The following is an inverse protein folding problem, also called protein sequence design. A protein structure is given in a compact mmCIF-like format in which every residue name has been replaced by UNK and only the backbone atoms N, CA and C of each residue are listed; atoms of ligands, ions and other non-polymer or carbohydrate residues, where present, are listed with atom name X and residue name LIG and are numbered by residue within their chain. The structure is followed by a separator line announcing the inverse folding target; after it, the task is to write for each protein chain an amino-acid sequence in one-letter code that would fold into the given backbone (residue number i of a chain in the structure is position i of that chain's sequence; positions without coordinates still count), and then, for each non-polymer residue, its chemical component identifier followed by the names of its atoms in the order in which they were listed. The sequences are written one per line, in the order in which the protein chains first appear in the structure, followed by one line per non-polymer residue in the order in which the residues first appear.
data_IF_375865258093
#
_entry.id   IF_375865258093
#
_cell.length_a   1.000
_cell.length_b   1.000
_cell.length_c   1.000
_cell.angle_alpha   90.00
_cell.angle_beta   90.00
_cell.angle_gamma   90.00
#
_symmetry.space_group_name_H-M   'P 1'
#
loop_
_entity.id
_entity.type
_entity.pdbx_description
1 polymer ?
#
# COMPACT_ATOMS: atom_id res chain seq x y z
N UNK A 1 7.28 -1.92 -52.99
CA UNK A 1 8.03 -1.52 -51.49
C UNK A 1 6.40 -0.75 -50.64
N UNK A 2 6.53 -1.28 -49.64
CA UNK A 2 5.69 -0.71 -48.28
C UNK A 2 6.44 0.54 -47.96
N UNK A 3 5.82 1.74 -47.70
CA UNK A 3 6.34 3.03 -47.32
C UNK A 3 6.28 2.48 -45.65
N UNK A 4 7.89 2.44 -44.79
CA UNK A 4 7.95 2.48 -43.53
C UNK A 4 7.53 3.81 -42.56
N UNK A 5 6.60 4.08 -42.32
CA UNK A 5 5.83 5.20 -41.66
C UNK A 5 6.59 4.62 -40.47
N UNK A 6 7.81 5.88 -40.39
CA UNK A 6 8.29 5.51 -38.97
C UNK A 6 7.89 7.12 -37.96
N UNK A 7 7.24 6.86 -37.39
CA UNK A 7 6.84 7.64 -36.88
C UNK A 7 8.08 8.17 -35.68
N UNK A 8 8.45 9.66 -35.68
CA UNK A 8 9.86 9.93 -35.21
C UNK A 8 9.20 10.55 -33.71
N UNK A 9 9.61 9.36 -32.97
CA UNK A 9 9.27 9.22 -30.94
C UNK A 9 10.32 9.94 -30.76
N UNK A 10 10.27 11.43 -30.60
CA UNK A 10 11.24 11.90 -29.61
C UNK A 10 12.40 11.50 -28.48
N UNK A 11 13.25 11.30 -29.22
CA UNK A 11 15.07 10.59 -28.19
C UNK A 11 14.44 11.21 -26.58
N UNK A 12 14.26 10.69 -25.64
CA UNK A 12 14.11 11.50 -24.98
C UNK A 12 14.78 11.53 -24.03
N UNK A 13 15.35 12.55 -23.37
CA UNK A 13 16.85 13.24 -22.80
C UNK A 13 17.32 12.11 -21.87
N UNK A 14 16.94 11.67 -21.06
CA UNK A 14 17.67 10.50 -20.03
C UNK A 14 17.82 9.59 -20.76
N UNK A 15 19.37 9.34 -20.58
CA UNK A 15 20.32 8.21 -20.87
C UNK A 15 19.83 6.72 -20.45
N UNK A 16 18.80 6.53 -19.11
CA UNK A 16 18.88 5.15 -19.34
C UNK A 16 17.66 5.14 -19.20
N UNK A 17 16.47 5.77 -19.74
CA UNK A 17 15.23 5.35 -20.52
C UNK A 17 15.67 5.37 -21.61
N UNK A 18 16.62 5.60 -22.40
CA UNK A 18 17.09 5.18 -23.61
C UNK A 18 17.63 3.51 -23.69
N UNK A 19 18.26 3.62 -23.16
CA UNK A 19 18.92 2.24 -22.78
C UNK A 19 17.88 1.16 -22.72
N UNK A 20 16.49 1.48 -21.78
CA UNK A 20 15.76 0.74 -21.74
C UNK A 20 14.46 0.84 -22.70
N UNK A 21 14.90 1.56 -23.82
CA UNK A 21 14.18 1.40 -24.95
C UNK A 21 14.90 1.02 -26.41
N UNK A 22 15.98 0.37 -25.78
CA UNK A 22 16.79 -0.07 -26.34
C UNK A 22 16.86 -1.86 -26.24
N UNK A 23 16.75 -2.26 -24.97
CA UNK A 23 16.28 -3.67 -24.24
C UNK A 23 15.12 -3.93 -24.84
N UNK A 24 13.98 -3.23 -25.19
CA UNK A 24 12.43 -3.92 -25.21
C UNK A 24 12.11 -2.51 -25.85
N UNK A 25 11.99 -2.39 -27.57
CA UNK A 25 11.29 -1.68 -27.66
C UNK A 25 9.75 -0.89 -27.50
N UNK A 26 9.16 -2.15 -26.93
CA UNK A 26 7.97 -2.11 -26.94
C UNK A 26 7.68 -0.85 -25.85
N UNK A 27 8.56 -0.87 -24.75
CA UNK A 27 8.65 0.30 -23.88
C UNK A 27 8.75 1.90 -24.26
N UNK A 28 9.44 2.21 -25.87
CA UNK A 28 9.59 3.19 -26.43
C UNK A 28 8.46 3.83 -27.71
N UNK A 29 7.71 2.85 -27.31
CA UNK A 29 6.21 3.84 -28.54
C UNK A 29 4.90 4.27 -27.33
N UNK A 30 6.05 4.43 -26.34
CA UNK A 30 4.50 4.95 -25.37
C UNK A 30 5.42 6.05 -23.91
N UNK A 31 6.60 6.25 -24.63
CA UNK A 31 7.32 6.98 -23.22
C UNK A 31 7.21 8.52 -23.80
N UNK A 32 6.31 9.66 -23.11
CA UNK A 32 7.20 11.30 -23.77
C UNK A 32 7.25 11.04 -21.90
N UNK A 33 8.55 11.82 -21.60
CA UNK A 33 9.19 11.76 -20.03
C UNK A 33 9.95 13.43 -20.37
N UNK A 34 9.27 14.16 -19.19
CA UNK A 34 10.25 15.69 -18.61
C UNK A 34 10.43 15.18 -17.40
N UNK A 35 11.66 15.77 -17.44
CA UNK A 35 12.35 15.19 -15.99
C UNK A 35 11.59 16.07 -14.48
N UNK A 36 10.46 16.62 -15.16
CA UNK A 36 9.76 17.37 -13.77
C UNK A 36 8.51 16.41 -13.22
N UNK A 37 8.33 15.71 -14.38
CA UNK A 37 6.91 14.58 -14.18
C UNK A 37 7.32 13.38 -13.26
N UNK A 38 8.25 12.88 -13.61
CA UNK A 38 8.87 11.08 -13.04
C UNK A 38 10.10 11.60 -12.33
N UNK A 39 10.03 11.72 -10.58
CA UNK A 39 11.06 11.86 -9.62
C UNK A 39 11.04 10.19 -9.35
N UNK A 40 12.33 9.24 -10.14
CA UNK A 40 13.28 8.27 -9.25
C UNK A 40 14.02 8.84 -8.52
N UNK A 41 14.00 8.10 -7.56
CA UNK A 41 14.73 8.54 -5.95
C UNK A 41 15.24 6.53 -5.50
N UNK A 42 16.30 6.79 -5.64
CA UNK A 42 17.56 5.76 -5.16
C UNK A 42 17.96 6.09 -4.04
N UNK A 43 18.05 5.28 -2.66
CA UNK A 43 19.43 5.16 -1.95
C UNK A 43 20.77 5.28 -3.19
N UNK A 44 21.91 6.47 -2.30
CA UNK A 44 22.83 6.44 -2.57
C UNK A 44 23.48 4.94 -2.26
N UNK A 45 24.56 4.31 -3.37
CA UNK A 45 24.44 2.69 -2.84
C UNK A 45 23.67 1.28 -3.58
N UNK A 46 22.82 1.82 -3.49
CA UNK A 46 21.58 0.42 -3.51
C UNK A 46 21.80 -0.21 -4.79
N UNK A 47 21.91 -1.47 -4.79
CA UNK A 47 21.71 -2.37 -5.77
C UNK A 47 20.82 -2.19 -7.21
N UNK A 48 20.08 -2.11 -7.01
CA UNK A 48 18.70 -1.09 -7.93
C UNK A 48 19.13 0.03 -8.88
N UNK A 49 20.02 0.93 -8.16
CA UNK A 49 20.66 2.02 -9.12
C UNK A 49 21.64 1.66 -9.96
N UNK A 50 22.33 0.66 -9.69
CA UNK A 50 23.48 0.11 -10.75
C UNK A 50 22.40 -0.46 -11.67
N UNK A 51 21.49 -1.60 -11.42
CA UNK A 51 21.10 -2.74 -12.02
C UNK A 51 20.16 -2.03 -12.94
N UNK A 52 19.88 -1.06 -12.66
CA UNK A 52 19.34 0.06 -13.87
C UNK A 52 17.44 -0.45 -13.65
N UNK A 53 17.44 -1.97 -13.22
CA UNK A 53 16.33 -2.90 -13.79
C UNK A 53 16.93 -3.65 -14.68
N UNK A 54 17.44 -3.35 -15.86
CA UNK A 54 17.77 -4.30 -16.97
C UNK A 54 18.80 -5.34 -16.33
N UNK A 55 19.38 -5.36 -15.34
CA UNK A 55 20.45 -6.65 -15.28
C UNK A 55 20.27 -7.48 -14.25
N UNK A 56 18.87 -7.05 -13.69
CA UNK A 56 18.66 -8.53 -12.74
C UNK A 56 19.29 -8.69 -11.54
N UNK A 57 20.09 -7.90 -11.22
CA UNK A 57 21.21 -7.78 -10.01
C UNK A 57 20.91 -8.29 -9.10
N UNK A 58 19.52 -8.47 -8.90
CA UNK A 58 19.30 -8.99 -7.57
C UNK A 58 18.53 -10.05 -7.26
N UNK A 59 18.68 -11.49 -8.42
CA UNK A 59 18.21 -12.59 -8.44
C UNK A 59 16.80 -12.82 -9.16
N UNK A 60 16.16 -11.74 -9.49
CA UNK A 60 14.66 -12.05 -9.39
C UNK A 60 13.96 -12.14 -11.16
N UNK A 61 13.01 -12.94 -11.39
CA UNK A 61 13.30 -13.31 -12.62
C UNK A 61 12.49 -11.51 -13.47
N UNK A 62 11.98 -10.68 -12.96
CA UNK A 62 11.14 -9.80 -13.29
C UNK A 62 11.94 -8.58 -12.23
N UNK A 63 12.32 -7.16 -12.39
CA UNK A 63 12.23 -6.31 -12.45
C UNK A 63 11.20 -5.46 -11.67
N UNK A 64 10.55 -5.43 -10.22
CA UNK A 64 9.38 -4.85 -9.53
C UNK A 64 9.32 -3.37 -10.03
N UNK A 65 10.80 -2.80 -10.07
CA UNK A 65 10.69 -1.52 -10.65
C UNK A 65 10.11 -1.06 -11.91
N UNK A 66 10.42 -1.97 -12.92
CA UNK A 66 10.01 -1.74 -14.47
C UNK A 66 8.27 -2.12 -14.46
N UNK A 67 7.91 -3.11 -13.62
CA UNK A 67 6.31 -3.55 -13.28
C UNK A 67 5.54 -2.71 -13.00
N UNK A 68 6.23 -1.50 -11.77
CA UNK A 68 5.42 -0.48 -11.11
C UNK A 68 5.67 0.82 -11.70
N UNK A 69 6.69 0.70 -13.23
CA UNK A 69 6.63 1.96 -14.07
C UNK A 69 5.67 1.91 -15.04
N UNK A 70 5.89 0.61 -15.27
CA UNK A 70 5.37 0.42 -16.61
C UNK A 70 3.47 0.51 -16.29
N UNK A 71 2.91 -0.16 -14.69
CA UNK A 71 1.61 0.34 -14.60
C UNK A 71 1.68 1.67 -14.37
N UNK A 72 2.27 2.76 -13.65
CA UNK A 72 2.02 3.96 -13.41
C UNK A 72 1.91 4.65 -14.81
N UNK A 73 2.59 4.26 -15.93
CA UNK A 73 2.84 5.15 -17.11
C UNK A 73 1.31 4.90 -17.25
N UNK A 74 0.64 3.54 -17.32
CA UNK A 74 -0.84 3.55 -17.92
C UNK A 74 -1.75 3.83 -17.51
N UNK A 75 -1.85 4.52 -16.11
CA UNK A 75 -2.39 5.14 -15.61
C UNK A 75 -2.44 6.38 -15.67
N UNK A 76 -1.16 7.06 -15.33
CA UNK A 76 -0.73 8.41 -15.89
C UNK A 76 -1.18 9.53 -17.13
N UNK A 77 -1.29 8.64 -18.23
CA UNK A 77 -1.94 8.33 -19.51
C UNK A 77 -3.42 8.86 -19.46
N UNK A 78 -4.37 8.19 -18.39
CA UNK A 78 -5.45 7.75 -18.30
C UNK A 78 -6.15 9.31 -17.28
N UNK A 79 -5.17 9.85 -16.50
CA UNK A 79 -5.24 11.25 -15.86
C UNK A 79 -4.42 12.45 -16.72
N UNK A 80 -5.56 13.04 -17.82
CA UNK A 80 -5.23 14.26 -18.12
C UNK A 80 -5.69 15.79 -17.69
N UNK A 81 -6.26 15.37 -16.36
CA UNK A 81 -6.40 17.01 -16.07
C UNK A 81 -6.66 17.09 -14.36
N UNK A 82 -6.64 18.09 -14.11
CA UNK A 82 -7.20 18.30 -12.82
C UNK A 82 -8.46 17.63 -11.31
N UNK A 83 -9.23 17.51 -12.91
CA UNK A 83 -10.45 16.38 -12.07
C UNK A 83 -10.10 15.29 -12.53
N UNK A 84 -10.21 14.53 -11.53
CA UNK A 84 -10.13 12.71 -11.71
C UNK A 84 -11.34 11.94 -11.07
N UNK A 85 -11.99 11.59 -11.73
CA UNK A 85 -13.56 10.72 -12.03
C UNK A 85 -13.15 9.45 -11.53
N UNK A 86 -13.97 8.47 -10.73
CA UNK A 86 -13.89 7.15 -10.69
C UNK A 86 -14.15 6.79 -9.47
N UNK A 87 -13.71 5.41 -8.96
CA UNK A 87 -14.03 4.87 -7.94
C UNK A 87 -13.33 4.50 -6.99
N UNK A 88 -13.67 4.89 -5.38
CA UNK A 88 -12.46 4.40 -4.16
C UNK A 88 -12.71 3.02 -3.73
N UNK A 89 -11.80 2.01 -3.06
CA UNK A 89 -12.16 0.66 -3.06
C UNK A 89 -12.16 1.29 -1.26
N UNK A 90 -12.93 2.07 -0.80
CA UNK A 90 -12.93 3.16 0.38
C UNK A 90 -11.35 3.51 0.47
N UNK A 91 -10.16 3.61 -0.39
CA UNK A 91 -8.96 3.35 0.53
C UNK A 91 -8.07 4.67 1.16
N UNK A 92 -7.45 5.22 2.20
CA UNK A 92 -7.41 5.99 3.16
C UNK A 92 -6.05 6.23 3.39
N UNK A 93 -5.06 7.38 3.16
CA UNK A 93 -3.67 7.21 3.40
C UNK A 93 -3.75 8.33 4.71
N UNK A 94 -2.99 8.12 5.23
CA UNK A 94 -2.24 8.77 6.48
C UNK A 94 -0.42 8.84 6.67
N UNK A 95 -0.15 9.75 6.36
CA UNK A 95 1.25 9.97 6.16
C UNK A 95 2.54 9.41 7.47
N UNK A 96 3.33 9.69 7.73
CA UNK A 96 4.27 9.70 9.03
C UNK A 96 4.88 10.85 9.18
N UNK A 97 5.60 11.09 7.59
CA UNK A 97 6.38 12.50 7.66
C UNK A 97 5.69 13.56 8.08
N UNK A 98 6.31 14.40 8.95
CA UNK A 98 6.10 15.83 9.02
C UNK A 98 5.16 15.54 10.37
N UNK A 99 5.34 14.81 11.15
CA UNK A 99 4.35 14.86 12.59
C UNK A 99 4.88 16.12 13.79
N UNK A 100 3.48 16.58 14.01
CA UNK A 100 2.21 16.35 14.34
C UNK A 100 1.38 16.54 12.86
N UNK A 101 1.92 17.02 11.85
CA UNK A 101 1.31 17.38 10.63
C UNK A 101 1.95 16.77 9.58
N UNK A 102 0.85 16.15 9.44
CA UNK A 102 0.84 14.64 8.87
C UNK A 102 0.09 15.10 7.03
N UNK A 103 0.52 14.57 6.08
CA UNK A 103 -0.29 14.59 4.83
C UNK A 103 -1.43 13.53 5.13
N UNK A 104 -2.58 13.85 4.70
CA UNK A 104 -3.76 12.77 5.12
C UNK A 104 -4.55 12.97 3.39
N UNK A 105 -5.13 11.75 3.05
CA UNK A 105 -6.52 12.21 1.58
C UNK A 105 -7.01 10.74 1.37
N UNK A 106 -7.78 10.67 0.53
CA UNK A 106 -8.55 9.53 0.08
C UNK A 106 -7.47 8.69 -1.40
N UNK A 107 -7.69 7.72 -1.18
CA UNK A 107 -7.27 7.26 -2.25
C UNK A 107 -8.42 6.91 -3.49
N UNK A 108 -8.19 7.19 -4.85
CA UNK A 108 -9.28 6.60 -6.03
C UNK A 108 -8.23 6.21 -6.75
N UNK A 109 -8.74 5.10 -7.63
CA UNK A 109 -8.64 5.15 -9.21
C UNK A 109 -9.60 5.54 -10.40
N UNK A 110 -8.80 6.11 -11.45
CA UNK A 110 -9.62 6.72 -12.67
C UNK A 110 -10.27 5.54 -13.55
N UNK A 111 -11.12 4.62 -12.72
CA UNK A 111 -11.74 3.54 -13.06
C UNK A 111 -13.61 3.45 -12.20
N UNK A 112 -14.78 3.48 -13.40
CA UNK A 112 -16.27 3.07 -12.23
C UNK A 112 -16.17 1.89 -12.73
N UNK A 113 -16.66 1.87 -11.28
CA UNK A 113 -17.43 0.09 -10.75
C UNK A 113 -16.43 -0.33 -9.67
N UNK A 114 -16.51 -1.60 -9.79
CA UNK A 114 -16.18 -2.36 -8.55
C UNK A 114 -14.51 -2.27 -8.50
N UNK A 115 -13.78 -1.43 -7.36
CA UNK A 115 -12.45 -1.12 -6.98
C UNK A 115 -12.15 -1.84 -6.11
N UNK A 116 -12.59 -2.59 -5.01
CA UNK A 116 -12.89 -3.60 -3.97
C UNK A 116 -11.45 -4.24 -3.64
N UNK A 117 -11.09 -4.52 -4.37
CA UNK A 117 -10.05 -5.29 -5.06
C UNK A 117 -8.88 -4.85 -4.85
N UNK A 118 -8.41 -3.55 -5.28
CA UNK A 118 -7.54 -2.54 -5.33
C UNK A 118 -6.55 -2.26 -4.14
N UNK A 119 -7.79 -2.50 -2.67
CA UNK A 119 -7.53 -2.14 -1.46
C UNK A 119 -7.87 -3.15 -0.33
N UNK A 120 -7.75 -4.61 -0.90
CA UNK A 120 -8.55 -5.81 0.18
C UNK A 120 -7.60 -6.80 0.49
N UNK A 121 -6.26 -6.93 0.67
CA UNK A 121 -5.32 -7.74 0.78
C UNK A 121 -5.58 -9.16 1.17
N UNK A 122 -6.90 -9.39 2.10
CA UNK A 122 -7.52 -10.81 2.19
C UNK A 122 -7.78 -11.65 0.88
N UNK A 123 -8.39 -10.78 0.00
CA UNK A 123 -8.49 -11.83 -1.51
C UNK A 123 -7.19 -11.61 -2.51
N UNK A 124 -6.24 -11.05 -1.84
CA UNK A 124 -4.92 -10.86 -3.11
C UNK A 124 -4.44 -12.46 -3.03
N UNK A 125 -4.74 -13.42 -1.63
CA UNK A 125 -3.86 -14.72 -1.68
C UNK A 125 -4.42 -15.53 -3.08
N UNK A 126 -3.13 -15.90 -3.49
CA UNK A 126 -3.19 -16.53 -5.02
C UNK A 126 -2.75 -15.43 -6.29
N UNK A 127 -2.67 -14.21 -5.72
CA UNK A 127 -2.38 -13.08 -6.82
C UNK A 127 -0.73 -13.16 -7.02
N UNK A 128 -0.88 -12.43 -8.63
CA UNK A 128 1.00 -12.55 -8.81
C UNK A 128 1.21 -11.13 -7.95
N UNK A 129 2.52 -11.02 -8.02
CA UNK A 129 3.04 -9.61 -7.54
C UNK A 129 2.50 -8.83 -8.53
N UNK A 130 2.76 -9.05 -9.48
CA UNK A 130 2.49 -7.70 -10.85
C UNK A 130 1.05 -7.14 -10.75
N UNK A 131 0.19 -8.59 -10.49
CA UNK A 131 -1.61 -7.87 -10.12
C UNK A 131 -1.71 -7.00 -9.12
N UNK A 132 -0.69 -7.45 -7.69
CA UNK A 132 -0.70 -6.30 -6.59
C UNK A 132 0.14 -5.14 -6.65
N UNK A 133 1.27 -5.09 -7.52
CA UNK A 133 1.65 -3.97 -8.18
C UNK A 133 0.55 -3.00 -8.87
N UNK A 134 -0.01 -3.26 -9.83
CA UNK A 134 -0.97 -2.97 -10.30
C UNK A 134 -2.26 -2.37 -9.51
N UNK A 135 -2.51 -3.25 -8.97
CA UNK A 135 -3.91 -2.65 -7.91
C UNK A 135 -3.65 -1.31 -7.35
N UNK A 136 -2.24 -1.61 -6.36
CA UNK A 136 -2.04 -0.29 -5.42
C UNK A 136 -1.21 0.78 -6.62
N UNK A 137 -0.92 0.66 -7.57
CA UNK A 137 -0.51 1.59 -8.88
C UNK A 137 -1.85 2.91 -9.08
N UNK A 138 -2.46 1.77 -9.40
CA UNK A 138 -3.71 2.31 -9.84
C UNK A 138 -4.52 3.53 -9.06
N UNK A 139 -4.46 3.40 -7.80
CA UNK A 139 -4.89 3.98 -6.48
C UNK A 139 -3.81 5.56 -6.49
N UNK A 140 -5.11 6.63 -7.39
CA UNK A 140 -4.33 7.65 -7.53
C UNK A 140 -5.06 8.19 -5.86
N UNK A 141 -3.70 9.02 -5.31
CA UNK A 141 -3.84 9.68 -3.37
C UNK A 141 -3.87 11.15 -3.83
N UNK A 142 -5.21 11.51 -3.27
CA UNK A 142 -5.40 13.16 -2.86
C UNK A 142 -4.84 13.37 -1.66
N UNK A 143 -4.10 14.73 -1.64
CA UNK A 143 -3.31 14.83 -0.17
C UNK A 143 -3.57 16.55 -0.18
N UNK A 144 -3.80 16.68 1.31
CA UNK A 144 -3.78 17.88 2.24
C UNK A 144 -3.13 17.42 3.77
N UNK A 145 -2.83 18.48 4.64
CA UNK A 145 -1.99 18.75 5.88
C UNK A 145 -3.10 18.66 6.76
N UNK A 146 -3.08 17.89 7.93
CA UNK A 146 -3.46 17.74 9.31
C UNK A 146 -2.76 17.73 10.27
N UNK A 147 -3.23 18.51 11.34
CA UNK A 147 -2.55 17.94 12.63
C UNK A 147 -3.31 16.74 13.30
N UNK A 148 -2.77 15.60 13.38
CA UNK A 148 -3.10 14.55 13.76
C UNK A 148 -3.74 14.54 15.26
N UNK A 149 -3.26 15.51 16.43
CA UNK A 149 -3.62 15.68 17.33
C UNK A 149 -4.88 16.81 17.89
N UNK A 150 -5.42 16.92 16.71
CA UNK A 150 -6.77 18.00 16.80
C UNK A 150 -7.54 17.85 14.93
N UNK A 151 -7.98 16.65 15.10
CA UNK A 151 -8.47 16.22 13.61
C UNK A 151 -10.11 16.67 13.78
N UNK A 152 -10.56 17.22 15.07
CA UNK A 152 -11.69 18.01 14.59
C UNK A 152 -11.59 19.45 14.01
N UNK A 153 -10.08 20.20 13.74
CA UNK A 153 -10.24 21.34 13.57
C UNK A 153 -9.71 21.01 11.93
N UNK A 154 -9.81 20.29 11.32
CA UNK A 154 -9.65 19.59 9.84
C UNK A 154 -10.48 19.87 8.95
N UNK A 155 -11.73 20.29 9.12
CA UNK A 155 -12.87 20.34 8.45
C UNK A 155 -13.29 19.26 7.59
N UNK A 156 -13.97 20.41 6.19
CA UNK A 156 -15.07 18.91 5.88
C UNK A 156 -13.91 17.68 4.77
N UNK A 157 -13.00 18.20 4.46
CA UNK A 157 -11.98 17.31 3.62
C UNK A 157 -11.56 16.00 4.43
N UNK A 158 -11.31 16.54 5.94
CA UNK A 158 -11.17 15.57 7.07
C UNK A 158 -12.12 14.30 6.77
N UNK A 159 -13.71 15.05 7.23
CA UNK A 159 -14.47 14.27 7.79
C UNK A 159 -15.22 13.60 6.30
N UNK A 160 -15.69 13.79 5.33
CA UNK A 160 -15.44 13.17 3.83
C UNK A 160 -14.78 11.83 3.69
N UNK A 161 -13.07 12.58 3.78
CA UNK A 161 -12.00 11.08 4.10
C UNK A 161 -12.36 9.95 5.53
N UNK A 162 -12.77 10.62 6.67
CA UNK A 162 -13.83 9.73 7.67
C UNK A 162 -14.20 8.70 7.25
N UNK A 163 -15.57 9.58 6.60
CA UNK A 163 -16.64 8.64 6.18
C UNK A 163 -16.35 7.50 5.01
N UNK A 164 -15.52 8.22 4.03
CA UNK A 164 -15.00 7.39 2.97
C UNK A 164 -14.32 5.92 4.17
N UNK A 165 -13.43 6.14 4.84
CA UNK A 165 -12.95 5.05 5.69
C UNK A 165 -14.00 4.11 6.60
N UNK A 166 -14.83 4.05 6.56
CA UNK A 166 -16.34 3.76 7.24
C UNK A 166 -17.22 2.88 6.30
N UNK A 167 -16.44 2.95 5.03
CA UNK A 167 -17.70 2.42 3.95
C UNK A 167 -17.51 0.74 4.29
N UNK A 168 -18.33 0.45 4.05
CA UNK A 168 -18.10 -1.03 3.39
C UNK A 168 -18.00 -1.49 2.00
N UNK A 169 -18.64 -0.55 1.34
CA UNK A 169 -18.29 -0.85 -0.19
C UNK A 169 -17.98 -0.13 -0.77
N UNK A 170 -17.24 0.18 -2.11
CA UNK A 170 -16.82 1.36 -2.86
C UNK A 170 -17.78 2.20 -3.18
N UNK A 171 -16.96 3.11 -3.57
CA UNK A 171 -17.66 4.64 -3.32
C UNK A 171 -17.19 5.58 -4.73
N UNK A 172 -18.07 5.91 -4.82
CA UNK A 172 -17.69 6.94 -6.55
C UNK A 172 -17.10 8.36 -5.73
N UNK A 173 -16.58 8.93 -6.50
CA UNK A 173 -15.50 9.75 -6.29
C UNK A 173 -14.56 10.51 -7.23
N UNK A 174 -15.25 12.10 -7.05
CA UNK A 174 -14.37 13.14 -8.08
C UNK A 174 -13.39 14.08 -6.52
N UNK A 175 -12.32 13.21 -7.52
CA UNK A 175 -11.02 14.30 -7.00
C UNK A 175 -10.83 15.79 -8.00
N UNK A 176 -10.96 16.46 -7.39
CA UNK A 176 -10.34 17.95 -8.01
C UNK A 176 -8.51 18.07 -7.15
N UNK A 177 -7.81 18.34 -7.89
CA UNK A 177 -6.44 18.41 -7.49
C UNK A 177 -5.89 19.81 -7.98
N UNK A 178 -5.45 20.57 -6.98
CA UNK A 178 -4.60 22.21 -7.76
C UNK A 178 -3.08 22.02 -8.54
N UNK A 179 -2.78 20.65 -8.65
CA UNK A 179 -1.81 20.58 -9.95
C UNK A 179 -1.95 19.10 -10.27
N UNK A 180 -1.20 18.85 -11.50
CA UNK A 180 -1.30 17.46 -12.06
C UNK A 180 -0.60 16.62 -11.39
N UNK A 181 -1.14 15.66 -10.57
CA UNK A 181 -0.62 14.14 -9.99
C UNK A 181 0.84 14.46 -10.89
N UNK A 182 1.51 13.88 -9.71
CA UNK A 182 3.20 13.46 -9.60
C UNK A 182 3.25 11.84 -9.08
N UNK A 183 4.42 11.45 -9.90
CA UNK A 183 5.08 10.01 -9.11
C UNK A 183 5.83 10.45 -8.55
N UNK A 184 6.12 9.97 -7.30
CA UNK A 184 7.29 9.78 -7.14
C UNK A 184 7.89 8.16 -6.65
N UNK A 185 8.85 7.11 -7.90
CA UNK A 185 9.10 5.76 -7.63
C UNK A 185 10.58 6.36 -6.66
N UNK A 186 10.16 5.60 -5.57
CA UNK A 186 10.82 5.50 -3.93
C UNK A 186 11.63 3.73 -4.72
N UNK A 187 12.52 3.85 -5.13
CA UNK A 187 13.66 2.49 -5.18
C UNK A 187 13.89 1.57 -4.19
N UNK A 188 13.22 1.45 -3.47
CA UNK A 188 13.49 0.92 -1.88
C UNK A 188 11.84 -0.92 -1.47
N UNK A 189 12.85 -1.13 -1.37
CA UNK A 189 12.63 -2.40 -1.30
C UNK A 189 11.28 -2.57 0.11
N UNK A 190 11.08 -1.27 1.06
CA UNK A 190 10.38 -1.39 2.37
C UNK A 190 9.25 -0.61 2.32
N UNK A 191 8.99 -0.08 1.04
CA UNK A 191 8.37 0.77 0.32
C UNK A 191 6.68 0.02 -0.41
N UNK A 192 6.12 0.06 -0.37
CA UNK A 192 4.51 -0.50 -0.82
C UNK A 192 4.42 0.01 -2.21
N UNK A 193 4.14 -0.42 -3.31
CA UNK A 193 3.84 0.33 -4.44
C UNK A 193 2.64 1.17 -4.23
N UNK A 194 3.03 2.35 -4.49
CA UNK A 194 2.37 3.62 -4.82
C UNK A 194 1.83 4.19 -5.86
N UNK A 195 0.46 4.33 -5.86
CA UNK A 195 0.62 5.38 -7.30
C UNK A 195 0.28 7.35 -6.87
N UNK A 196 0.20 7.24 -8.28
CA UNK A 196 0.37 8.93 -7.91
C UNK A 196 0.00 9.74 -6.91
N UNK A 197 0.76 10.85 -6.81
CA UNK A 197 -0.32 12.15 -5.51
C UNK A 197 -0.32 13.05 -5.99
N UNK A 198 -1.38 13.85 -5.30
CA UNK A 198 -1.36 14.98 -5.94
C UNK A 198 -2.23 16.08 -4.42
N UNK A 199 -1.53 17.50 -4.40
CA UNK A 199 -2.92 18.04 -3.22
C UNK A 199 -4.08 18.43 -3.97
N UNK A 200 -4.92 17.91 -3.10
CA UNK A 200 -6.11 18.04 -3.17
C UNK A 200 -6.79 19.34 -2.83
N UNK A 201 -7.81 20.03 -3.61
CA UNK A 201 -8.64 21.09 -3.46
C UNK A 201 -9.92 20.69 -3.01
N UNK A 202 -10.97 19.97 -3.51
CA UNK A 202 -11.84 18.98 -3.44
C UNK A 202 -12.36 18.17 -3.47
N UNK A 203 -13.20 17.03 -2.58
CA UNK A 203 -13.57 15.59 -3.00
C UNK A 203 -14.81 15.86 -2.74
N UNK A 204 -15.63 15.25 -3.90
CA UNK A 204 -17.02 14.58 -3.94
C UNK A 204 -17.06 12.94 -3.92
N UNK A 205 -17.78 12.64 -3.66
CA UNK A 205 -18.55 11.12 -3.28
C UNK A 205 -19.90 10.82 -3.51
N UNK A 206 -20.22 9.99 -3.85
CA UNK A 206 -21.87 9.44 -4.13
C UNK A 206 -22.21 9.25 -2.93
N UNK A 207 -23.10 8.03 -2.94
CA UNK A 207 -23.81 7.32 -2.13
C UNK A 207 -22.56 6.42 -1.25
N UNK A 208 -22.83 6.59 0.11
CA UNK A 208 -22.12 5.64 1.12
C UNK A 208 -22.84 4.74 1.92
N UNK A 209 -22.45 3.91 2.46
CA UNK A 209 -22.97 2.39 3.40
C UNK A 209 -21.87 2.15 4.30
N UNK A 210 -21.74 2.78 5.21
CA UNK A 210 -21.31 2.32 6.45
C UNK A 210 -21.58 0.64 6.63
N UNK A 211 -19.98 0.30 6.83
CA UNK A 211 -20.22 -0.82 8.25
C UNK A 211 -20.87 -0.44 9.10
N UNK A 212 -22.05 -1.73 9.36
CA UNK A 212 -22.62 -1.18 10.65
C UNK A 212 -22.09 -1.25 12.17
N UNK A 213 -20.98 -2.07 12.64
CA UNK A 213 -20.22 -2.61 13.06
C UNK A 213 -19.00 -1.26 13.39
N UNK A 214 -18.34 -0.75 12.24
CA UNK A 214 -17.91 0.09 12.68
C UNK A 214 -18.26 1.53 13.23
N UNK A 215 -19.67 1.77 12.41
CA UNK A 215 -20.32 2.70 12.83
C UNK A 215 -20.74 3.19 14.11
N UNK A 216 -21.61 1.88 14.76
CA UNK A 216 -21.60 2.23 16.27
C UNK A 216 -20.03 2.11 16.78
N UNK A 217 -19.65 1.83 16.82
CA UNK A 217 -18.21 1.90 17.76
C UNK A 217 -17.13 3.54 16.95
N UNK A 218 -17.67 4.04 16.19
CA UNK A 218 -17.16 5.30 15.85
C UNK A 218 -18.32 6.09 16.74
N UNK A 219 -19.61 6.00 16.73
CA UNK A 219 -20.59 7.15 17.78
C UNK A 219 -20.43 6.42 19.46
N UNK A 220 -19.44 5.88 19.57
CA UNK A 220 -19.63 5.51 20.67
C UNK A 220 -18.04 5.77 21.20
N UNK A 221 -18.17 6.56 21.70
CA UNK A 221 -16.99 8.05 22.02
C UNK A 221 -16.64 7.73 23.60
N UNK A 222 -17.04 6.24 24.57
CA UNK A 222 -16.87 6.14 25.29
C UNK A 222 -15.61 4.73 25.43
N UNK A 223 -15.97 4.29 24.28
CA UNK A 223 -14.74 2.66 23.83
C UNK A 223 -13.28 3.11 23.83
N UNK A 224 -13.11 2.42 24.64
CA UNK A 224 -11.54 2.51 23.87
C UNK A 224 -11.01 2.02 23.04
N UNK A 225 -10.41 2.84 22.01
CA UNK A 225 -9.94 2.18 20.76
C UNK A 225 -9.36 0.76 20.71
N UNK A 226 -8.91 0.29 21.23
CA UNK A 226 -8.33 -1.19 21.56
C UNK A 226 -9.56 -2.21 21.88
N UNK A 227 -10.44 -2.02 22.87
CA UNK A 227 -11.96 -2.74 22.85
C UNK A 227 -12.80 -2.61 21.67
N UNK A 228 -12.60 -1.18 20.92
CA UNK A 228 -13.49 -1.50 19.82
C UNK A 228 -12.56 -1.98 18.63
N UNK A 229 -11.38 -2.19 18.35
CA UNK A 229 -10.48 -3.46 17.28
C UNK A 229 -10.77 -4.53 17.33
N UNK A 230 -10.74 -5.07 19.09
CA UNK A 230 -11.56 -6.21 19.32
C UNK A 230 -12.69 -6.89 18.92
N UNK A 231 -13.58 -6.29 19.37
CA UNK A 231 -14.87 -6.52 19.01
C UNK A 231 -15.44 -6.37 17.94
N UNK A 232 -14.87 -5.80 17.35
CA UNK A 232 -15.15 -5.47 15.72
C UNK A 232 -14.17 -7.05 14.67
N UNK A 233 -12.79 -7.14 15.35
CA UNK A 233 -12.72 -8.22 15.10
C UNK A 233 -13.55 -9.80 15.08
N UNK A 234 -13.73 -9.93 16.91
CA UNK A 234 -14.47 -10.61 16.85
C UNK A 234 -15.69 -10.88 16.08
N UNK A 235 -16.48 -9.66 15.48
CA UNK A 235 -17.72 -9.50 14.45
C UNK A 235 -17.26 -10.41 12.91
N UNK A 236 -16.04 -10.21 12.74
CA UNK A 236 -15.72 -10.75 11.49
C UNK A 236 -15.36 -9.53 11.13
N UNK A 237 -15.18 -8.44 11.26
CA UNK A 237 -15.12 -7.04 10.16
C UNK A 237 -13.38 -7.81 9.84
N UNK A 238 -13.29 -7.19 8.30
CA UNK A 238 -12.14 -7.80 8.00
C UNK A 238 -10.90 -6.56 8.57
N UNK A 239 -9.73 -7.48 9.02
CA UNK A 239 -8.90 -6.38 9.54
C UNK A 239 -7.70 -5.12 9.08
N UNK A 240 -8.23 -5.20 7.07
CA UNK A 240 -8.06 -4.40 6.83
C UNK A 240 -9.00 -2.82 6.79
N UNK A 241 -10.14 -2.99 7.12
CA UNK A 241 -11.35 -2.40 7.03
C UNK A 241 -11.31 -1.36 8.46
N UNK A 242 -10.08 -1.93 9.62
CA UNK A 242 -10.32 -2.10 11.07
C UNK A 242 -9.28 -0.97 10.93
N UNK A 243 -7.94 -1.18 10.55
CA UNK A 243 -6.97 -0.27 10.30
C UNK A 243 -6.81 0.75 9.66
N UNK A 244 -8.07 0.76 8.49
CA UNK A 244 -8.23 1.53 7.61
C UNK A 244 -9.02 2.92 8.50
N UNK A 245 -10.10 2.49 9.18
CA UNK A 245 -10.82 3.72 10.16
C UNK A 245 -10.09 4.00 11.61
N UNK A 246 -9.33 2.77 11.65
CA UNK A 246 -8.17 2.87 13.38
C UNK A 246 -7.11 4.76 12.92
N UNK A 247 -6.72 4.42 11.43
CA UNK A 247 -5.85 5.56 11.06
C UNK A 247 -6.53 6.86 10.63
N UNK A 248 -7.98 6.73 10.91
CA UNK A 248 -8.35 7.99 10.48
C UNK A 248 -8.99 8.18 11.83
N UNK A 249 -8.73 7.84 13.29
CA UNK A 249 -9.23 7.98 14.26
C UNK A 249 -10.42 7.69 14.24
N UNK A 250 -11.44 7.07 14.00
CA UNK A 250 -12.48 6.77 14.03
C UNK A 250 -13.11 5.90 15.62
N UNK A 251 -12.10 5.60 16.34
CA UNK A 251 -12.16 4.82 17.41
C UNK A 251 -11.42 5.23 18.57
N UNK A 252 -12.00 4.91 19.90
CA UNK A 252 -11.31 5.58 20.98
C UNK A 252 -12.16 6.11 21.83
N UNK A 253 -11.60 7.08 22.90
CA UNK A 253 -12.38 8.14 23.98
C UNK A 253 -12.70 9.30 23.04
N UNK A 254 -13.81 9.65 22.64
CA UNK A 254 -14.13 11.05 22.11
C UNK A 254 -13.18 11.96 21.77
N UNK A 255 -13.23 13.16 22.57
CA UNK A 255 -12.16 14.04 22.83
C UNK A 255 -10.07 13.62 22.37
N UNK A 256 -9.96 12.54 22.77
CA UNK A 256 -8.71 12.02 22.81
C UNK A 256 -8.83 10.91 21.12
N UNK A 257 -9.32 10.97 20.25
CA UNK A 257 -9.01 10.54 19.05
C UNK A 257 -8.04 11.26 18.27
N UNK A 258 -7.31 10.14 17.51
CA UNK A 258 -6.09 11.32 16.86
C UNK A 258 -6.52 10.61 15.58
N UNK A 259 -5.36 11.12 14.45
CA UNK A 259 -4.90 10.38 13.20
C UNK A 259 -3.96 9.35 13.64
N UNK A 260 -3.79 8.62 13.23
CA UNK A 260 -2.57 7.47 13.39
C UNK A 260 -2.04 7.44 11.69
N UNK A 261 -0.82 7.39 11.84
CA UNK A 261 -0.21 7.01 10.65
C UNK A 261 -0.31 5.85 9.88
N UNK A 262 -1.20 5.37 8.48
CA UNK A 262 -1.25 4.27 8.47
C UNK A 262 -0.14 2.96 8.78
N UNK A 263 0.71 3.00 8.53
CA UNK A 263 1.96 2.14 8.82
C UNK A 263 1.96 1.72 9.97
N UNK A 264 2.10 2.86 10.92
CA UNK A 264 1.63 2.57 12.61
C UNK A 264 -0.68 1.82 12.55
N UNK A 265 -1.09 2.35 12.34
CA UNK A 265 -2.08 1.79 12.64
C UNK A 265 -1.91 0.25 12.32
N UNK A 266 -1.42 -0.07 11.00
CA UNK A 266 -1.75 -1.69 10.63
C UNK A 266 -0.87 -2.08 11.88
N UNK A 267 0.40 -1.74 12.14
CA UNK A 267 1.01 -2.40 13.78
C UNK A 267 0.06 -2.40 14.43
N UNK A 268 -0.30 -1.36 15.50
CA UNK A 268 -1.38 -1.39 16.12
C UNK A 268 -2.18 -2.36 16.43
N UNK A 269 -2.84 -1.94 15.49
CA UNK A 269 -3.77 -3.43 15.21
C UNK A 269 -3.53 -4.75 14.90
N UNK A 270 -2.13 -4.84 14.40
CA UNK A 270 -2.15 -6.42 14.72
C UNK A 270 -1.43 -6.85 15.65
N UNK A 271 -1.22 -5.69 16.40
CA UNK A 271 -0.41 -5.83 17.75
C UNK A 271 -1.58 -6.15 19.51
N UNK A 272 -2.71 -5.62 18.79
CA UNK A 272 -3.96 -5.60 19.53
C UNK A 272 -4.50 -7.15 19.91
N UNK A 273 -4.99 -7.19 18.00
CA UNK A 273 -5.84 -8.70 17.84
C UNK A 273 -4.71 -9.84 18.05
N UNK A 274 -3.12 -10.04 17.69
CA UNK A 274 -2.31 -10.63 18.24
C UNK A 274 -2.42 -11.03 19.35
N UNK A 275 -1.68 -10.21 20.22
CA UNK A 275 -2.23 -10.33 21.76
C UNK A 275 -3.25 -11.02 22.33
N UNK A 276 -4.18 -10.67 21.85
CA UNK A 276 -5.76 -11.23 22.31
C UNK A 276 -5.77 -12.56 21.59
N UNK A 277 -4.95 -12.81 20.97
CA UNK A 277 -5.26 -14.48 20.24
C UNK A 277 -4.11 -15.11 21.10
N UNK A 278 -3.25 -14.76 20.86
CA UNK A 278 -2.20 -15.46 21.71
C UNK A 278 -2.59 -15.89 23.21
N UNK A 279 -3.09 -15.34 23.90
CA UNK A 279 -4.22 -15.89 25.17
C UNK A 279 -4.90 -16.98 25.01
N UNK A 280 -5.64 -16.88 23.57
CA UNK A 280 -6.49 -18.29 23.52
C UNK A 280 -5.97 -19.42 22.99
N UNK A 281 -4.74 -19.17 22.31
CA UNK A 281 -3.61 -20.23 21.80
C UNK A 281 -3.13 -21.04 23.55
N UNK A 282 -2.90 -20.14 24.43
CA UNK A 282 -2.33 -20.47 25.71
C UNK A 282 -3.30 -21.71 26.40
N UNK A 283 -4.43 -21.96 25.94
CA UNK A 283 -5.65 -22.71 26.38
C UNK A 283 -6.14 -24.33 25.85
N UNK A 284 -5.05 -23.73 24.26
CA UNK A 284 -5.28 -25.00 23.61
C UNK A 284 -4.61 -26.42 23.98
N UNK A 285 -5.30 -27.62 23.73
CA UNK A 285 -4.04 -28.45 24.02
C UNK A 285 -2.81 -28.80 23.29
N UNK A 286 -1.95 -29.10 23.97
CA UNK A 286 -0.96 -29.76 23.28
C UNK A 286 -0.63 -30.27 22.00
N UNK A 287 -0.10 -29.94 21.35
CA UNK A 287 0.43 -31.39 20.23
C UNK A 287 0.77 -32.43 20.74
N UNK A 288 0.86 -33.30 19.81
CA UNK A 288 1.39 -35.14 20.70
C UNK A 288 2.62 -34.89 19.67
N UNK A 289 2.53 -34.77 18.35
CA UNK A 289 3.47 -34.89 17.33
C UNK A 289 4.03 -33.85 16.81
N UNK A 290 5.32 -33.95 15.97
CA UNK A 290 5.90 -32.69 15.46
C UNK A 290 5.48 -32.70 14.03
N UNK A 291 4.89 -31.23 13.94
CA UNK A 291 4.16 -30.80 12.53
C UNK A 291 4.89 -29.81 11.70
N UNK A 292 4.75 -30.06 10.76
CA UNK A 292 5.54 -29.30 9.58
C UNK A 292 4.03 -28.79 8.28
N UNK A 293 4.49 -27.37 8.28
CA UNK A 293 3.46 -26.98 7.73
C UNK A 293 4.27 -25.85 6.55
N UNK A 294 4.48 -26.34 5.19
CA UNK A 294 5.30 -25.17 4.36
C UNK A 294 3.73 -24.54 3.15
N UNK A 295 4.09 -23.22 2.95
CA UNK A 295 3.47 -22.21 2.65
C UNK A 295 4.53 -21.38 1.20
N UNK A 296 4.47 -21.31 0.31
CA UNK A 296 5.72 -20.50 -1.16
C UNK A 296 4.48 -19.62 -1.86
N UNK A 297 4.68 -18.79 -1.02
CA UNK A 297 3.80 -17.01 -1.99
C UNK A 297 4.77 -16.11 -1.81
N UNK A 298 4.55 -15.22 -2.99
CA UNK A 298 5.02 -14.17 -3.70
C UNK A 298 6.63 -14.17 -3.43
N UNK A 299 7.25 -15.25 -3.89
CA UNK A 299 8.38 -16.05 -3.95
C UNK A 299 8.93 -15.78 -2.65
N UNK A 300 8.19 -15.65 -1.31
CA UNK A 300 8.55 -16.44 0.18
C UNK A 300 8.06 -17.59 0.12
N UNK A 301 8.75 -18.75 1.07
CA UNK A 301 8.97 -19.85 1.68
C UNK A 301 8.56 -19.79 3.12
N UNK A 302 7.50 -20.01 3.66
CA UNK A 302 7.03 -19.77 4.53
C UNK A 302 7.28 -21.56 5.40
N UNK A 303 7.62 -21.62 6.51
CA UNK A 303 7.36 -23.01 6.93
C UNK A 303 7.20 -22.38 8.82
N UNK A 304 6.40 -23.08 9.49
CA UNK A 304 5.63 -23.50 10.37
C UNK A 304 6.12 -25.02 11.00
N UNK A 305 7.06 -24.63 12.36
CA UNK A 305 7.34 -26.11 12.80
C UNK A 305 6.62 -26.28 14.26
N UNK A 306 5.41 -26.80 14.56
CA UNK A 306 5.01 -27.15 15.61
C UNK A 306 5.62 -28.60 15.93
N UNK A 307 6.12 -28.14 17.88
CA UNK A 307 7.09 -28.84 18.60
C UNK A 307 5.78 -29.36 19.83
N UNK A 308 5.84 -31.08 20.18
CA UNK A 308 5.17 -30.89 21.47
C UNK A 308 5.83 -30.98 22.23
N UNK A 309 6.00 -29.67 22.92
CA UNK A 309 6.50 -28.76 23.89
C UNK A 309 5.75 -27.58 24.76
N UNK A 310 6.45 -27.23 26.04
CA UNK A 310 6.10 -26.34 26.80
C UNK A 310 5.43 -24.90 25.35
N UNK A 311 4.87 -24.21 26.05
CA UNK A 311 4.22 -22.72 24.55
C UNK A 311 5.88 -22.31 24.64
N UNK A 312 6.40 -21.97 23.61
CA UNK A 312 7.17 -21.49 23.05
C UNK A 312 7.28 -20.41 21.74
N UNK A 313 7.74 -19.59 21.30
CA UNK A 313 8.09 -18.98 19.44
C UNK A 313 9.02 -18.64 19.36
N UNK A 314 9.44 -18.96 18.23
CA UNK A 314 10.37 -18.13 17.44
C UNK A 314 10.63 -17.79 15.96
N UNK A 315 10.60 -16.88 15.59
CA UNK A 315 10.55 -16.60 14.22
C UNK A 315 11.94 -16.25 13.53
N UNK A 316 12.20 -16.61 12.66
CA UNK A 316 13.54 -16.81 11.67
C UNK A 316 12.87 -16.36 10.08
N UNK A 317 13.82 -15.21 9.78
CA UNK A 317 13.82 -14.89 8.53
C UNK A 317 15.07 -15.08 8.21
N UNK A 318 15.04 -15.72 6.79
CA UNK A 318 16.25 -15.67 5.98
C UNK A 318 16.34 -15.36 4.97
N UNK A 319 17.08 -14.47 4.36
CA UNK A 319 17.84 -13.88 3.39
C UNK A 319 18.72 -14.63 2.25
N UNK A 320 18.61 -14.79 1.46
CA UNK A 320 19.15 -15.89 0.14
C UNK A 320 20.02 -14.65 -0.18
N UNK A 321 21.53 -15.52 -0.45
CA UNK A 321 22.67 -14.21 -1.50
C UNK A 321 22.49 -14.30 -2.70
N UNK A 322 22.65 -12.79 -3.30
CA UNK A 322 22.20 -11.90 -3.90
C UNK A 322 21.11 -11.27 -4.17
N UNK A 323 20.15 -11.06 -2.79
CA UNK A 323 18.91 -10.55 -2.81
C UNK A 323 19.15 -9.26 -2.40
N UNK A 324 18.25 -8.08 -2.22
CA UNK A 324 17.73 -6.82 -1.66
C UNK A 324 18.14 -6.69 -0.41
N UNK A 325 18.12 -7.56 0.15
CA UNK A 325 18.43 -8.00 1.29
C UNK A 325 19.72 -8.60 2.14
N UNK A 326 20.16 -9.27 1.10
CA UNK A 326 21.37 -10.24 1.77
C UNK A 326 22.41 -9.87 -0.04
N UNK A 327 22.57 -8.78 -0.43
CA UNK A 327 23.03 -8.59 -1.72
C UNK A 327 24.63 -8.55 -1.46
N UNK A 328 25.24 -9.31 -1.35
CA UNK A 328 26.99 -9.45 -0.66
C UNK A 328 27.56 -10.52 0.24
N UNK A 329 26.88 -11.32 0.30
CA UNK A 329 26.97 -11.99 1.46
C UNK A 329 27.15 -13.77 0.39
N UNK A 330 27.71 -14.39 0.42
CA UNK A 330 27.47 -16.18 -0.18
C UNK A 330 26.91 -16.61 0.69
N UNK A 331 26.97 -16.65 1.78
CA UNK A 331 25.86 -17.26 2.66
C UNK A 331 24.63 -16.57 3.25
N UNK A 332 23.57 -17.39 3.40
CA UNK A 332 22.28 -17.15 4.13
C UNK A 332 22.20 -16.09 5.17
N UNK A 333 21.60 -15.04 5.24
CA UNK A 333 21.43 -14.09 6.57
C UNK A 333 20.48 -14.92 7.13
N UNK A 334 21.01 -14.90 8.26
CA UNK A 334 19.49 -15.34 9.16
C UNK A 334 19.25 -14.39 10.46
N UNK A 335 18.26 -13.63 10.27
CA UNK A 335 17.94 -12.83 11.33
C UNK A 335 16.50 -14.28 12.89
N UNK A 336 16.89 -13.53 13.56
CA UNK A 336 15.49 -13.87 14.94
C UNK A 336 15.03 -13.11 15.50
N UNK A 337 14.00 -13.37 15.99
CA UNK A 337 12.92 -11.90 16.74
C UNK A 337 14.17 -11.77 18.44
N UNK A 338 15.01 -12.02 18.66
CA UNK A 338 15.91 -12.06 19.52
C UNK A 338 16.79 -10.82 19.77
#
# INVERSE_FOLDING_TARGET
MPKRITRWVERPRNLWVRELLSSDPSFGLDLDYTIEELRLRSRPGSLCAVCKGSKLLCGRARCPILARLSSYLRIWRRVSGLSVEGSSPPSVFVGRFGYPYVSVGPMAAPIRGDTSILDFPERWFGKSIDEIIEYRSKLLRGTYRVDVRKPYKAGRLLEMTRELSLSADYVEAELRLRRRPRGSFILDGDVQPMGPSAPLESLEMGSLKWDRWMERAYYDTDLKASEAVLRLYERGTPITRIQRAFSMGCFGLGRRRRLVPTRWSITAVDDIVSKHLMERVKDYPAVNQYEVYESNYLGNRFEVLLIPDAWSYEAYEAWYPNTLWNPSDERVAIVTDW
#
